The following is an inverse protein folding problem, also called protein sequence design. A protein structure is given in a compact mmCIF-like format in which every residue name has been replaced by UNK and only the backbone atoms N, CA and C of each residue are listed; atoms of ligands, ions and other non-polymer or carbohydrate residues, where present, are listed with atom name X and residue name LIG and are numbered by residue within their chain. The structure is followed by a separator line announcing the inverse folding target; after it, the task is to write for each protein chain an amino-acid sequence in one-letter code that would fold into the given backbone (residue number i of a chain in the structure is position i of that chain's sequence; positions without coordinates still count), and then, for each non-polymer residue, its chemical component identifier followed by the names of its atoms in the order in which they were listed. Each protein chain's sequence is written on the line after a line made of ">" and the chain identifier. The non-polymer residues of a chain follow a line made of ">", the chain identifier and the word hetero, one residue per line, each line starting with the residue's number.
data_IF_856531973254
#
_entry.id   IF_856531973254
#
_cell.length_a   1.000
_cell.length_b   1.000
_cell.length_c   1.000
_cell.angle_alpha   90.00
_cell.angle_beta   90.00
_cell.angle_gamma   90.00
#
_symmetry.space_group_name_H-M   'P 1'
#
loop_
_entity.id
_entity.type
_entity.pdbx_description
1 polymer ?
#
# COMPACT_ATOMS: atom_id res chain seq x y z
N UNK A 1 -11.91 -7.99 17.69
CA UNK A 1 -10.63 -8.58 17.96
C UNK A 1 -9.61 -8.38 16.75
N UNK A 2 -9.21 -7.31 16.80
CA UNK A 2 -8.03 -7.43 15.62
C UNK A 2 -7.01 -8.20 16.06
N UNK A 3 -6.17 -9.40 15.42
CA UNK A 3 -5.22 -10.07 15.82
C UNK A 3 -4.15 -9.15 15.50
N UNK A 4 -2.44 -9.18 16.72
CA UNK A 4 -1.49 -9.29 16.18
C UNK A 4 -0.95 -7.96 15.04
N UNK A 5 -0.59 -6.94 16.26
CA UNK A 5 0.78 -6.19 16.21
C UNK A 5 1.94 -7.26 16.00
N UNK A 6 2.57 -7.79 15.29
CA UNK A 6 3.90 -8.66 15.49
C UNK A 6 4.93 -7.67 15.57
N UNK A 7 5.75 -7.72 16.87
CA UNK A 7 6.86 -6.89 17.37
C UNK A 7 7.73 -7.84 16.83
N UNK A 8 8.58 -7.04 15.49
CA UNK A 8 9.74 -7.88 14.86
C UNK A 8 10.91 -6.55 14.83
N UNK A 9 11.99 -6.78 15.46
CA UNK A 9 12.95 -5.50 15.89
C UNK A 9 13.62 -5.26 14.55
N UNK A 10 13.32 -4.40 13.78
CA UNK A 10 15.01 -3.60 12.90
C UNK A 10 13.79 -1.86 12.68
N UNK A 11 14.81 -0.87 13.49
CA UNK A 11 14.24 0.63 13.47
C UNK A 11 14.62 1.25 12.37
N UNK A 12 14.51 1.08 11.34
CA UNK A 12 14.93 1.65 10.05
C UNK A 12 14.24 1.28 8.74
N UNK A 13 13.67 0.27 8.68
CA UNK A 13 12.42 0.31 7.89
C UNK A 13 10.78 0.68 7.92
N UNK A 14 10.78 1.24 6.41
CA UNK A 14 9.51 2.38 6.80
C UNK A 14 8.40 1.53 7.31
N UNK A 15 7.40 1.79 8.29
CA UNK A 15 5.82 1.63 9.03
C UNK A 15 5.29 1.30 7.09
N UNK A 16 5.08 -0.35 7.39
CA UNK A 16 3.94 -1.28 6.16
C UNK A 16 2.37 -1.11 6.52
N UNK A 17 1.98 -0.90 5.32
CA UNK A 17 0.62 -0.79 5.75
C UNK A 17 -0.57 -1.70 5.04
N UNK A 18 -0.89 -1.96 4.99
CA UNK A 18 -1.42 -2.87 4.10
C UNK A 18 -3.06 -2.48 4.06
N UNK A 19 -3.65 -1.95 2.78
CA UNK A 19 -4.28 -0.75 2.00
C UNK A 19 -5.53 -2.02 1.26
N UNK A 20 -6.67 -1.91 1.40
CA UNK A 20 -7.65 -2.71 0.65
C UNK A 20 -8.11 -1.33 -0.26
N UNK A 21 -8.21 -1.98 -1.23
CA UNK A 21 -8.92 -0.87 -2.34
C UNK A 21 -10.10 -1.11 -2.25
N UNK A 22 -10.77 0.20 -2.62
CA UNK A 22 -12.27 0.59 -2.66
C UNK A 22 -12.53 0.43 -4.03
N UNK A 23 -14.23 0.16 -3.95
CA UNK A 23 -14.40 1.10 -5.28
C UNK A 23 -14.42 2.32 -5.82
N UNK A 24 -13.75 2.84 -6.98
CA UNK A 24 -13.46 4.09 -7.35
C UNK A 24 -11.79 4.55 -6.78
N UNK A 25 -11.00 3.67 -6.08
CA UNK A 25 -9.99 4.05 -5.99
C UNK A 25 -8.96 4.05 -7.14
N UNK A 26 -7.97 4.73 -6.97
CA UNK A 26 -7.00 4.77 -7.78
C UNK A 26 -5.57 4.60 -7.16
N UNK A 27 -4.61 4.49 -8.10
CA UNK A 27 -3.23 4.01 -7.43
C UNK A 27 -2.66 5.68 -7.21
N UNK A 28 -3.34 6.49 -8.67
CA UNK A 28 -2.98 7.69 -7.69
C UNK A 28 -3.82 8.72 -6.74
N UNK A 29 -4.83 8.62 -6.25
CA UNK A 29 -5.63 9.05 -5.01
C UNK A 29 -5.02 8.49 -3.65
N UNK A 30 -4.41 6.57 -4.33
CA UNK A 30 -4.03 5.86 -2.67
C UNK A 30 -2.15 6.85 -2.35
N UNK A 31 -1.92 6.78 -3.54
CA UNK A 31 -0.41 7.50 -3.36
C UNK A 31 -0.06 9.13 -2.49
N UNK A 32 -1.78 9.35 -3.63
CA UNK A 32 -1.38 11.07 -2.93
C UNK A 32 -1.77 10.91 -1.75
N UNK A 33 -3.11 10.38 -1.29
CA UNK A 33 -3.33 9.89 0.20
C UNK A 33 -2.21 9.83 1.46
N UNK A 34 -1.29 8.99 1.04
CA UNK A 34 -0.18 8.35 1.80
C UNK A 34 1.01 9.00 1.76
N UNK A 35 0.96 9.69 0.79
CA UNK A 35 2.40 10.32 0.29
C UNK A 35 3.41 9.64 -0.85
N UNK A 36 2.98 8.74 -1.02
CA UNK A 36 3.83 7.51 -1.47
C UNK A 36 4.07 8.02 -3.17
N UNK A 37 4.92 7.51 -3.63
CA UNK A 37 4.95 7.44 -5.33
C UNK A 37 4.15 6.60 -5.91
N UNK A 38 3.45 7.04 -7.09
CA UNK A 38 2.42 5.58 -7.65
C UNK A 38 3.28 4.43 -8.32
N UNK A 39 4.61 4.78 -8.65
CA UNK A 39 6.03 3.99 -9.43
C UNK A 39 5.73 2.92 -8.01
N UNK A 40 6.17 3.58 -6.65
CA UNK A 40 6.66 2.97 -5.26
C UNK A 40 5.82 1.63 -5.37
N UNK A 41 4.49 1.76 -5.16
CA UNK A 41 3.22 1.09 -5.11
C UNK A 41 3.32 0.07 -6.21
N UNK A 42 3.42 0.21 -7.34
CA UNK A 42 3.48 -0.37 -8.63
C UNK A 42 4.66 -1.53 -8.03
N UNK A 43 5.92 -1.09 -7.98
CA UNK A 43 6.84 -2.18 -8.13
C UNK A 43 6.37 -2.72 -6.50
N UNK A 44 6.45 -2.82 -5.54
CA UNK A 44 6.20 -3.05 -4.37
C UNK A 44 5.19 -4.37 -4.91
N UNK A 45 4.10 -4.05 -5.30
CA UNK A 45 2.98 -5.16 -5.47
C UNK A 45 2.86 -5.92 -7.11
N UNK A 46 3.97 -5.25 -7.47
CA UNK A 46 4.50 -6.22 -8.74
C UNK A 46 2.98 -5.35 -9.91
N UNK A 47 2.21 -4.71 -9.59
CA UNK A 47 1.26 -4.47 -10.69
C UNK A 47 1.67 -4.08 -11.86
N UNK A 48 0.60 -4.27 -12.63
CA UNK A 48 0.70 -3.80 -13.77
C UNK A 48 0.16 -2.31 -13.94
N UNK A 49 0.97 -1.66 -14.82
CA UNK A 49 0.34 -0.31 -14.56
C UNK A 49 -0.81 0.45 -15.50
N UNK A 50 -0.78 -0.59 -16.68
CA UNK A 50 -2.01 -1.01 -17.65
C UNK A 50 -3.24 -1.33 -17.50
N UNK A 51 -3.02 -2.16 -15.91
CA UNK A 51 -4.47 -2.98 -15.14
C UNK A 51 -5.12 -2.24 -14.26
N UNK A 52 -6.12 -2.17 -14.13
CA UNK A 52 -7.23 -1.32 -13.11
C UNK A 52 -7.25 -2.11 -11.91
N UNK A 53 -7.09 -1.46 -10.69
CA UNK A 53 -7.41 -1.47 -9.54
C UNK A 53 -8.80 -2.51 -9.78
N UNK A 54 -8.74 -3.83 -8.40
CA UNK A 54 -9.92 -4.45 -8.32
C UNK A 54 -10.47 -4.37 -7.02
N UNK A 55 -11.53 -3.61 -6.90
CA UNK A 55 -12.08 -3.49 -5.13
C UNK A 55 -11.86 -4.49 -4.44
N UNK A 56 -11.14 -4.48 -3.02
CA UNK A 56 -10.93 -5.72 -2.35
C UNK A 56 -9.23 -5.97 -2.47
N UNK A 57 -8.79 -5.87 -3.72
CA UNK A 57 -7.23 -5.98 -3.75
C UNK A 57 -7.00 -5.99 -2.77
N UNK A 58 -5.54 -6.21 -2.32
CA UNK A 58 -4.76 -5.88 -1.01
C UNK A 58 -3.29 -5.21 -1.61
N UNK A 59 -3.02 -3.98 -1.45
CA UNK A 59 -1.80 -3.43 -1.46
C UNK A 59 -1.00 -3.21 -0.40
N UNK A 60 0.39 -3.50 -0.59
CA UNK A 60 1.65 -3.10 0.13
C UNK A 60 2.18 -1.81 0.26
N UNK A 61 1.81 -0.60 1.16
CA UNK A 61 2.32 0.32 1.00
C UNK A 61 3.71 0.65 2.34
N UNK A 62 4.54 1.26 1.50
CA UNK A 62 5.50 1.69 3.08
C UNK A 62 5.74 3.43 2.57
N UNK A 63 5.09 3.10 4.11
CA UNK A 63 4.47 4.76 4.71
C UNK A 63 5.89 5.21 5.23
N UNK A 64 6.55 6.72 4.75
CA UNK A 64 7.70 7.40 5.57
C UNK A 64 6.83 8.24 6.51
N UNK A 65 7.45 8.61 7.52
CA UNK A 65 6.79 8.79 9.19
C UNK A 65 7.30 10.76 8.64
#
# INVERSE_FOLDING_TARGET
>A
TQPGLVAVADQDEPPTLDYRVKSGDSLYRIASEYGIAVNDIISWNRLDPRQYLQPGQTLTLYVSR
#
